data_IF_493125640045
#
_entry.id   IF_493125640045
#
_cell.length_a   1.000
_cell.length_b   1.000
_cell.length_c   1.000
_cell.angle_alpha   90.00
_cell.angle_beta   90.00
_cell.angle_gamma   90.00
#
_symmetry.space_group_name_H-M   'P 1'
#
loop_
_entity.id
_entity.type
_entity.pdbx_description
1 polymer ?
#
# COMPACT_ATOMS: atom_id res chain seq x y z
N UNK A 1 34.08 -6.79 -2.18
CA UNK A 1 32.86 -7.37 -3.11
C UNK A 1 31.87 -6.39 -3.35
N UNK A 2 32.02 -6.55 -4.27
CA UNK A 2 30.48 -5.22 -5.53
C UNK A 2 29.95 -5.99 -4.89
N UNK A 3 28.03 -5.40 -5.09
CA UNK A 3 26.89 -5.54 -5.62
C UNK A 3 27.01 -6.85 -6.47
N UNK A 4 27.53 -6.73 -8.06
CA UNK A 4 27.54 -7.37 -8.84
C UNK A 4 27.93 -8.88 -8.20
N UNK A 5 28.90 -9.08 -7.45
CA UNK A 5 29.83 -9.89 -7.53
C UNK A 5 28.79 -11.33 -7.18
N UNK A 6 27.90 -11.08 -5.72
CA UNK A 6 27.07 -12.07 -5.24
C UNK A 6 25.55 -12.73 -6.41
N UNK A 7 25.30 -11.63 -7.29
CA UNK A 7 24.45 -12.05 -8.43
C UNK A 7 25.40 -12.78 -9.63
N UNK A 8 26.53 -12.37 -9.81
CA UNK A 8 26.93 -13.37 -10.74
C UNK A 8 27.32 -14.96 -10.05
N UNK A 9 27.62 -14.92 -8.58
CA UNK A 9 27.67 -16.16 -8.11
C UNK A 9 26.40 -16.94 -8.24
N UNK A 10 24.99 -16.48 -8.39
CA UNK A 10 23.79 -17.41 -8.06
C UNK A 10 22.72 -15.92 -8.57
N UNK A 11 22.99 -16.62 -9.94
CA UNK A 11 22.27 -15.26 -10.54
C UNK A 11 20.68 -16.07 -10.98
N UNK A 12 20.13 -17.26 -10.46
CA UNK A 12 18.73 -17.40 -10.64
C UNK A 12 18.46 -16.93 -8.94
N UNK A 13 16.93 -16.61 -8.91
CA UNK A 13 16.32 -16.01 -8.00
C UNK A 13 16.14 -17.03 -7.09
N UNK A 14 15.57 -18.18 -7.48
CA UNK A 14 15.55 -19.53 -6.27
C UNK A 14 16.75 -19.97 -6.15
N UNK A 15 18.15 -19.87 -6.17
CA UNK A 15 19.20 -19.92 -5.39
C UNK A 15 19.55 -19.06 -3.83
N UNK A 16 18.24 -17.96 -3.54
CA UNK A 16 18.37 -17.31 -2.78
C UNK A 16 17.76 -17.74 -1.83
N UNK A 17 18.00 -17.59 -0.25
CA UNK A 17 17.07 -17.38 0.58
C UNK A 17 15.91 -16.59 0.40
N UNK A 18 14.26 -16.84 1.22
CA UNK A 18 13.85 -15.96 0.56
C UNK A 18 13.80 -14.76 1.96
N UNK A 19 14.59 -14.90 3.03
CA UNK A 19 14.67 -14.16 3.82
C UNK A 19 16.36 -13.54 3.88
N UNK A 20 17.02 -14.00 2.93
CA UNK A 20 18.49 -13.49 2.61
C UNK A 20 18.16 -11.62 1.86
N UNK A 21 18.99 -11.22 2.72
CA UNK A 21 19.11 -9.78 2.25
C UNK A 21 19.98 -8.98 1.44
N UNK A 22 19.45 -7.92 0.57
CA UNK A 22 19.70 -8.16 -0.75
C UNK A 22 19.61 -6.36 -1.12
N UNK A 23 20.54 -6.04 -1.88
CA UNK A 23 20.46 -4.47 -1.76
C UNK A 23 19.39 -3.84 -2.89
N UNK A 24 19.29 -2.87 -3.37
CA UNK A 24 18.10 -2.89 -4.82
C UNK A 24 18.98 -2.97 -5.65
N UNK A 25 20.21 -2.34 -6.20
CA UNK A 25 21.22 -2.96 -7.70
C UNK A 25 21.04 -4.71 -7.60
N UNK A 26 20.88 -5.32 -6.95
CA UNK A 26 21.42 -6.63 -6.17
C UNK A 26 19.93 -7.50 -6.95
N UNK A 27 18.49 -6.73 -6.58
CA UNK A 27 17.17 -7.37 -6.76
C UNK A 27 17.01 -6.85 -8.21
N UNK A 28 17.13 -6.13 -8.92
CA UNK A 28 16.90 -5.71 -10.01
C UNK A 28 17.85 -6.64 -11.40
N UNK A 29 19.40 -6.53 -10.89
CA UNK A 29 19.90 -7.59 -11.48
C UNK A 29 19.62 -9.36 -11.50
N UNK A 30 18.61 -9.43 -9.87
CA UNK A 30 18.23 -11.03 -9.95
C UNK A 30 17.06 -11.36 -11.20
N UNK A 31 16.37 -10.22 -10.56
CA UNK A 31 14.52 -10.09 -11.16
C UNK A 31 14.34 -9.94 -12.57
N UNK A 32 15.03 -8.64 -12.94
CA UNK A 32 14.86 -7.96 -14.02
C UNK A 32 16.27 -7.44 -14.73
N UNK A 33 17.53 -8.57 -15.38
CA UNK A 33 18.61 -7.92 -15.37
C UNK A 33 18.34 -6.98 -16.95
N UNK A 34 17.36 -7.75 -17.77
CA UNK A 34 16.92 -6.41 -18.76
C UNK A 34 15.59 -6.28 -18.59
N UNK A 35 14.91 -5.67 -17.48
CA UNK A 35 13.49 -5.90 -17.41
C UNK A 35 13.37 -4.27 -17.17
N UNK A 36 12.06 -4.38 -17.29
CA UNK A 36 11.16 -2.74 -17.37
C UNK A 36 11.30 -2.19 -15.32
N UNK A 37 11.76 -2.51 -15.08
CA UNK A 37 12.08 -2.67 -13.49
C UNK A 37 13.02 -1.90 -12.68
N UNK A 38 13.83 -0.88 -12.57
CA UNK A 38 15.15 -0.34 -12.21
C UNK A 38 15.05 -0.32 -10.88
N UNK A 39 16.42 0.26 -9.78
CA UNK A 39 16.63 0.63 -9.29
C UNK A 39 15.87 2.27 -9.00
N UNK A 40 15.65 3.02 -9.62
CA UNK A 40 14.56 4.22 -9.43
C UNK A 40 13.29 3.39 -9.11
N UNK A 41 12.60 2.55 -9.96
CA UNK A 41 11.71 1.98 -9.30
C UNK A 41 11.09 1.48 -8.28
N UNK A 42 12.03 0.59 -7.89
CA UNK A 42 12.01 0.12 -6.47
C UNK A 42 12.11 1.21 -5.62
N UNK A 43 12.72 2.08 -5.65
CA UNK A 43 12.81 3.50 -4.74
C UNK A 43 11.30 4.27 -4.72
N UNK A 44 10.76 4.35 -5.77
CA UNK A 44 9.68 4.49 -6.07
C UNK A 44 8.95 3.66 -5.44
N UNK A 45 8.38 2.16 -5.27
CA UNK A 45 8.00 1.40 -4.82
C UNK A 45 8.33 1.84 -3.27
N UNK A 46 9.30 1.74 -2.66
CA UNK A 46 9.56 2.03 -1.16
C UNK A 46 8.75 3.18 -0.60
N UNK A 47 8.87 4.15 -1.57
CA UNK A 47 8.31 5.50 -0.93
C UNK A 47 6.96 5.16 -1.11
N UNK A 48 6.25 4.36 -1.82
CA UNK A 48 4.66 4.21 -2.06
C UNK A 48 4.24 3.03 -1.38
N UNK A 49 5.07 3.06 -0.27
CA UNK A 49 5.11 1.77 0.55
C UNK A 49 4.64 0.19 0.08
N UNK A 50 4.81 -0.31 -1.18
CA UNK A 50 4.70 -1.14 -1.82
C UNK A 50 5.15 -2.24 -1.93
N UNK A 51 6.79 -1.90 -1.22
CA UNK A 51 8.11 -3.09 -1.22
C UNK A 51 8.72 -2.10 0.05
N UNK A 52 8.51 -3.91 0.52
CA UNK A 52 9.34 -3.95 1.90
C UNK A 52 10.15 -3.85 2.17
N UNK A 53 10.98 -3.34 2.85
CA UNK A 53 12.44 -3.14 3.28
C UNK A 53 13.12 -2.97 4.49
N UNK A 54 14.33 -2.91 4.68
CA UNK A 54 14.76 -2.77 5.80
C UNK A 54 15.78 -1.85 5.94
N UNK A 55 15.87 -0.93 6.71
CA UNK A 55 16.87 0.27 7.09
C UNK A 55 18.11 -0.53 7.66
N UNK A 56 19.03 -1.16 7.04
CA UNK A 56 20.51 -1.26 8.32
C UNK A 56 21.48 -0.18 7.98
N UNK A 57 21.56 0.18 8.83
CA UNK A 57 23.17 1.71 8.71
C UNK A 57 22.84 2.52 7.46
N UNK A 58 21.17 2.89 7.34
CA UNK A 58 20.75 4.00 6.28
C UNK A 58 20.93 3.12 4.71
N UNK A 59 20.88 2.08 4.65
CA UNK A 59 21.06 1.22 3.06
C UNK A 59 19.59 0.59 3.46
N UNK A 60 18.82 0.98 1.69
CA UNK A 60 17.59 -0.26 1.78
C UNK A 60 18.39 -1.32 1.11
N UNK A 61 17.68 -2.44 2.62
CA UNK A 61 17.99 -3.77 2.06
C UNK A 61 16.40 -4.55 1.99
N UNK A 62 16.02 -5.12 1.06
CA UNK A 62 14.56 -5.96 0.93
C UNK A 62 15.32 -7.52 0.73
N UNK A 63 14.33 -8.43 0.38
CA UNK A 63 14.52 -9.82 0.28
C UNK A 63 13.58 -10.33 -0.84
N UNK A 64 13.95 -11.61 -1.35
CA UNK A 64 13.62 -12.30 -2.15
C UNK A 64 11.86 -12.59 -2.13
N UNK A 65 11.54 -12.44 -1.05
CA UNK A 65 9.92 -12.99 -0.68
C UNK A 65 9.79 -11.47 -0.84
N UNK A 66 9.99 -10.13 -0.34
CA UNK A 66 8.92 -9.41 -0.08
C UNK A 66 9.10 -8.78 -2.07
N UNK A 67 10.27 -9.11 -2.63
CA UNK A 67 10.04 -8.43 -4.62
C UNK A 67 8.94 -9.85 -4.76
N UNK A 68 8.98 -10.50 -4.91
CA UNK A 68 7.34 -11.79 -5.07
C UNK A 68 6.51 -11.24 -4.83
N UNK A 69 6.53 -10.95 -3.56
CA UNK A 69 4.82 -10.50 -3.17
C UNK A 69 4.61 -9.05 -3.81
N UNK A 70 5.54 -8.02 -3.99
CA UNK A 70 5.24 -6.76 -4.83
C UNK A 70 5.50 -6.75 -6.26
N UNK A 71 5.52 -8.07 -7.05
CA UNK A 71 5.29 -8.19 -8.59
C UNK A 71 4.21 -9.59 -7.97
N UNK A 72 3.51 -10.10 -7.62
CA UNK A 72 2.78 -10.87 -7.71
C UNK A 72 1.60 -9.59 -8.50
N UNK A 73 0.85 -10.24 -9.68
CA UNK A 73 0.22 -10.16 -10.72
C UNK A 73 -1.41 -10.08 -9.87
N UNK A 74 -1.99 -8.75 -9.23
CA UNK A 74 -3.04 -8.93 -9.09
C UNK A 74 -4.60 -8.26 -9.59
N UNK A 75 -5.71 -9.35 -9.57
CA UNK A 75 -6.96 -8.01 -10.59
C UNK A 75 -6.79 -6.69 -9.75
N UNK A 76 -7.42 -5.82 -10.47
CA UNK A 76 -7.67 -4.38 -9.83
C UNK A 76 -9.14 -4.67 -9.77
N UNK A 77 -8.74 -4.79 -8.22
CA UNK A 77 -10.67 -5.09 -7.47
C UNK A 77 -11.32 -4.01 -7.59
N UNK A 78 -12.52 -3.11 -8.22
CA UNK A 78 -12.72 -1.82 -8.83
C UNK A 78 -12.38 -1.15 -9.67
N UNK A 79 -12.80 -1.22 -10.85
CA UNK A 79 -12.41 -0.07 -11.74
C UNK A 79 -13.14 1.56 -11.20
N UNK A 80 -11.90 1.85 -11.32
CA UNK A 80 -11.95 3.62 -11.45
C UNK A 80 -13.04 4.13 -12.11
N UNK A 81 -14.79 4.19 -11.08
CA UNK A 81 -15.25 5.02 -11.82
C UNK A 81 -14.87 6.79 -11.50
N UNK A 82 -14.10 7.06 -12.81
CA UNK A 82 -14.50 8.20 -12.94
C UNK A 82 -15.64 8.84 -12.29
N UNK A 83 -15.35 9.92 -11.21
CA UNK A 83 -16.76 10.12 -11.41
C UNK A 83 -16.81 11.63 -12.55
N UNK A 84 -17.55 10.88 -12.97
CA UNK A 84 -17.96 11.92 -14.35
C UNK A 84 -18.39 13.23 -13.88
N UNK A 85 -17.92 14.01 -14.23
CA UNK A 85 -17.62 15.59 -13.98
C UNK A 85 -18.59 15.90 -14.95
N UNK A 86 -19.71 16.42 -14.30
CA UNK A 86 -20.86 16.91 -14.45
C UNK A 86 -22.22 16.57 -15.41
N UNK A 87 -22.99 16.05 -14.81
CA UNK A 87 -24.61 16.32 -14.91
C UNK A 87 -25.25 16.37 -14.11
N UNK A 88 -25.88 17.95 -14.01
CA UNK A 88 -27.08 18.44 -13.63
C UNK A 88 -28.04 17.85 -13.46
N UNK A 89 -28.99 17.36 -12.37
CA UNK A 89 -30.18 16.94 -12.80
C UNK A 89 -31.14 16.58 -11.86
N UNK A 90 -31.58 17.25 -11.34
CA UNK A 90 -32.78 17.32 -10.49
C UNK A 90 -34.10 16.41 -10.91
N UNK A 91 -33.86 15.24 -10.33
CA UNK A 91 -34.92 14.81 -9.78
C UNK A 91 -35.02 13.30 -8.99
N UNK A 92 -36.16 14.06 -8.71
CA UNK A 92 -37.31 13.50 -7.05
C UNK A 92 -37.54 12.51 -8.28
N UNK A 93 -37.60 10.94 -7.16
CA UNK A 93 -38.58 10.18 -7.47
C UNK A 93 -38.80 9.58 -6.20
N UNK A 94 -40.14 9.88 -5.59
CA UNK A 94 -41.26 9.26 -4.53
C UNK A 94 -41.53 8.19 -4.84
N UNK A 95 -41.64 7.17 -3.56
CA UNK A 95 -42.50 6.20 -2.88
C UNK A 95 -41.42 4.51 -2.73
N UNK A 96 -41.29 3.97 -1.90
CA UNK A 96 -42.27 4.06 -1.16
C UNK A 96 -41.89 3.34 0.50
N UNK A 97 -43.10 3.43 1.07
CA UNK A 97 -42.61 3.37 2.77
C UNK A 97 -42.80 2.15 4.03
N UNK A 98 -42.10 2.50 5.12
CA UNK A 98 -41.89 1.37 5.83
C UNK A 98 -40.99 2.16 6.93
N UNK A 99 -42.14 2.88 7.97
CA UNK A 99 -41.94 3.22 9.15
C UNK A 99 -40.88 3.26 10.10
N UNK A 100 -40.45 4.51 10.37
CA UNK A 100 -40.95 5.41 11.41
C UNK A 100 -41.21 4.49 13.00
N UNK A 101 -40.31 4.71 13.60
CA UNK A 101 -40.57 5.29 14.76
C UNK A 101 -39.14 5.84 15.07
N UNK A 102 -39.76 7.10 15.84
CA UNK A 102 -39.23 7.94 17.04
C UNK A 102 -37.95 8.11 17.89
N UNK A 103 -37.38 8.89 18.25
CA UNK A 103 -37.33 10.09 18.17
C UNK A 103 -35.87 10.89 18.73
N UNK A 104 -35.37 11.79 18.02
CA UNK A 104 -34.55 12.78 18.67
C UNK A 104 -35.27 13.83 19.44
N UNK A 105 -35.37 13.49 20.77
CA UNK A 105 -35.73 14.47 21.95
C UNK A 105 -35.24 14.20 23.36
N UNK A 106 -34.26 14.88 23.96
CA UNK A 106 -34.30 15.25 25.36
C UNK A 106 -33.47 14.89 26.46
N UNK A 107 -32.54 15.17 27.13
CA UNK A 107 -32.73 15.00 28.82
C UNK A 107 -31.15 14.34 29.13
N UNK A 108 -30.63 14.77 28.93
CA UNK A 108 -29.22 15.12 30.18
C UNK A 108 -28.36 16.26 30.72
N UNK A 109 -29.60 17.16 30.94
CA UNK A 109 -29.09 18.31 31.36
C UNK A 109 -29.06 17.95 33.01
N UNK A 110 -27.44 18.71 33.67
CA UNK A 110 -27.56 19.33 34.96
C UNK A 110 -26.85 18.65 35.80
N UNK A 111 -25.85 18.77 36.23
CA UNK A 111 -25.60 19.62 37.43
C UNK A 111 -24.37 19.54 37.40
N UNK A 112 -23.84 20.53 37.30
CA UNK A 112 -22.35 22.05 38.03
C UNK A 112 -22.60 22.38 39.51
N UNK A 113 -22.11 21.99 40.22
CA UNK A 113 -21.88 22.75 41.62
C UNK A 113 -20.70 22.84 41.99
N UNK A 114 -20.07 24.36 42.16
CA UNK A 114 -18.97 25.10 42.50
C UNK A 114 -18.59 24.92 43.86
N UNK A 115 -17.15 25.05 44.26
CA UNK A 115 -16.68 26.19 45.63
C UNK A 115 -15.40 24.78 45.78
N UNK A 116 -14.26 25.72 45.95
CA UNK A 116 -13.75 26.77 46.80
C UNK A 116 -13.08 26.01 47.58
N UNK A 117 -11.72 26.24 48.13
CA UNK A 117 -10.53 27.02 48.55
C UNK A 117 -9.65 26.38 48.40
#
# INVERSE_FOLDING_TARGET
MTNSDRVLARPSPELWDLDELMSLPEAVRLFWPDGPLTVNSLRVAIRDGTLPVAIVAGKHLTTRRAVLEMSACRPLVGGHERPSARGAGTGASVSDVGTVIAAIREGRRGKSKPGNR
#
